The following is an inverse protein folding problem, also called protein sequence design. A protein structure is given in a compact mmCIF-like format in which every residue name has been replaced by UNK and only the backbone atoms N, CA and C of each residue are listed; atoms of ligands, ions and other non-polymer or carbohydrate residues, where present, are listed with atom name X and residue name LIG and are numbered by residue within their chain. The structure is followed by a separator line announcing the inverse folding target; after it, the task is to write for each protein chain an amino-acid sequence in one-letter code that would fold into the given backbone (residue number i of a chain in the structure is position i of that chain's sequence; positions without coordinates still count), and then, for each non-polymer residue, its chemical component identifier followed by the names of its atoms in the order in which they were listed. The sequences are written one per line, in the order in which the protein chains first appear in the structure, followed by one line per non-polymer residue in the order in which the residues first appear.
data_IF_440202051738
#
_entry.id   IF_440202051738
#
_cell.length_a   1.000
_cell.length_b   1.000
_cell.length_c   1.000
_cell.angle_alpha   90.00
_cell.angle_beta   90.00
_cell.angle_gamma   90.00
#
_symmetry.space_group_name_H-M   'P 1'
#
loop_
_entity.id
_entity.type
_entity.pdbx_description
1 polymer ?
#
# COMPACT_ATOMS: atom_id res chain seq x y z
N UNK A 1 -28.44 -33.22 -7.61
CA UNK A 1 -29.32 -31.65 -7.66
C UNK A 1 -28.97 -30.76 -6.14
N UNK A 2 -29.25 -31.58 -5.35
CA UNK A 2 -29.03 -30.95 -4.03
C UNK A 2 -27.75 -30.79 -3.60
N UNK A 3 -27.06 -31.63 -3.82
CA UNK A 3 -25.30 -31.54 -3.03
C UNK A 3 -24.86 -30.49 -3.82
N UNK A 4 -25.04 -29.98 -5.26
CA UNK A 4 -24.54 -29.22 -6.12
C UNK A 4 -24.77 -27.91 -5.57
N UNK A 5 -25.81 -27.51 -5.00
CA UNK A 5 -26.53 -26.60 -4.90
C UNK A 5 -25.55 -25.91 -3.45
N UNK A 6 -25.66 -27.10 -2.48
CA UNK A 6 -25.04 -26.65 -1.07
C UNK A 6 -23.50 -26.53 -1.19
N UNK A 7 -23.33 -27.26 -2.38
CA UNK A 7 -21.28 -27.06 -2.58
C UNK A 7 -21.08 -25.86 -3.21
N UNK A 8 -22.24 -25.41 -4.32
CA UNK A 8 -22.11 -23.56 -4.46
C UNK A 8 -22.12 -22.79 -3.16
N UNK A 9 -23.14 -23.15 -2.78
CA UNK A 9 -23.18 -22.13 -1.16
C UNK A 9 -22.00 -21.85 -0.41
N UNK A 10 -21.59 -23.23 -0.04
CA UNK A 10 -20.22 -23.25 0.44
C UNK A 10 -19.54 -22.31 -0.25
N UNK A 11 -19.08 -22.67 -1.02
CA UNK A 11 -17.85 -21.85 -1.95
C UNK A 11 -18.31 -20.51 -2.41
N UNK A 12 -19.52 -19.88 -2.34
CA UNK A 12 -20.02 -18.57 -2.38
C UNK A 12 -19.72 -17.71 -0.26
N UNK A 13 -20.18 -18.48 0.30
CA UNK A 13 -19.67 -18.40 1.85
C UNK A 13 -18.14 -18.28 1.86
N UNK A 14 -17.01 -19.19 1.43
CA UNK A 14 -15.90 -18.94 1.59
C UNK A 14 -15.34 -17.70 1.02
N UNK A 15 -15.82 -17.56 -0.47
CA UNK A 15 -15.65 -16.49 -1.38
C UNK A 15 -15.77 -15.03 -0.93
N UNK A 16 -16.91 -14.92 0.01
CA UNK A 16 -17.02 -13.67 0.68
C UNK A 16 -16.54 -13.29 1.75
N UNK A 17 -15.68 -14.43 2.29
CA UNK A 17 -15.28 -14.31 3.65
C UNK A 17 -13.45 -13.93 2.93
N UNK A 18 -13.13 -14.75 2.08
CA UNK A 18 -11.91 -14.18 1.61
C UNK A 18 -12.11 -12.79 1.36
N UNK A 19 -12.68 -12.10 0.21
CA UNK A 19 -13.11 -10.86 -0.15
C UNK A 19 -13.05 -9.93 0.57
N UNK A 20 -13.79 -9.96 2.08
CA UNK A 20 -13.85 -9.69 3.08
C UNK A 20 -12.23 -9.44 4.07
N UNK A 21 -11.70 -10.58 4.19
CA UNK A 21 -10.27 -10.54 4.83
C UNK A 21 -9.38 -9.68 3.39
N UNK A 22 -9.16 -9.74 2.44
CA UNK A 22 -8.35 -9.02 1.16
C UNK A 22 -9.10 -7.42 1.33
N UNK A 23 -10.02 -7.17 1.47
CA UNK A 23 -10.13 -5.72 1.87
C UNK A 23 -9.98 -5.32 3.00
N UNK A 24 -9.58 -5.66 4.20
CA UNK A 24 -8.76 -5.61 5.16
C UNK A 24 -7.83 -5.37 5.11
N UNK A 25 -7.09 -6.68 4.54
CA UNK A 25 -5.64 -6.30 4.55
C UNK A 25 -5.44 -5.44 3.25
N UNK A 26 -6.25 -4.88 2.13
CA UNK A 26 -5.40 -3.58 1.27
C UNK A 26 -5.89 -2.26 2.57
N UNK A 27 -7.25 -2.39 3.41
CA UNK A 27 -7.43 -1.40 4.44
C UNK A 27 -5.95 -0.65 5.08
N UNK A 28 -5.45 -1.92 5.59
CA UNK A 28 -4.32 -1.93 6.42
C UNK A 28 -2.73 -1.60 5.63
N UNK A 29 -2.73 -1.83 4.11
CA UNK A 29 -1.81 -1.78 3.56
C UNK A 29 -1.44 -0.27 3.21
N UNK A 30 -3.12 0.32 2.97
CA UNK A 30 -2.70 1.91 2.60
C UNK A 30 -3.18 2.78 3.73
N UNK A 31 -3.04 2.39 5.24
CA UNK A 31 -2.59 3.35 6.15
C UNK A 31 -1.28 2.75 6.22
N UNK A 32 -0.67 1.95 6.28
CA UNK A 32 0.72 2.10 6.56
C UNK A 32 1.61 2.84 5.33
N UNK A 33 1.05 2.84 4.13
CA UNK A 33 1.72 3.40 2.82
C UNK A 33 1.55 4.94 3.52
N UNK A 34 0.31 5.46 3.86
CA UNK A 34 0.51 6.69 3.96
C UNK A 34 1.24 7.45 5.57
N UNK A 35 1.06 6.45 6.02
CA UNK A 35 2.02 6.41 7.76
C UNK A 35 3.98 6.52 7.12
N UNK A 36 3.93 5.48 5.96
CA UNK A 36 5.34 5.51 5.38
C UNK A 36 5.77 7.24 4.48
N UNK A 37 4.88 7.25 3.85
CA UNK A 37 5.23 8.82 3.14
C UNK A 37 4.50 10.06 3.97
N UNK A 38 4.17 9.83 5.53
CA UNK A 38 4.68 10.89 6.24
C UNK A 38 5.65 10.86 6.93
N UNK A 39 6.31 9.68 7.09
CA UNK A 39 7.68 9.70 8.09
C UNK A 39 8.79 9.89 6.56
N UNK A 40 8.58 9.60 5.29
CA UNK A 40 8.90 10.29 4.00
C UNK A 40 9.66 11.58 4.40
N UNK A 41 8.46 12.29 3.99
CA UNK A 41 8.32 13.86 4.03
C UNK A 41 8.91 14.60 5.66
N UNK A 42 8.96 13.85 6.37
CA UNK A 42 9.58 14.44 7.72
C UNK A 42 10.80 14.32 7.55
N UNK A 43 11.56 13.05 7.58
CA UNK A 43 12.61 12.61 7.32
C UNK A 43 13.44 13.38 6.19
N UNK A 44 13.07 13.86 4.61
CA UNK A 44 13.29 15.13 3.57
C UNK A 44 13.28 16.65 4.09
N UNK A 45 12.51 16.67 5.19
CA UNK A 45 12.22 18.36 5.38
C UNK A 45 13.84 18.22 6.44
N UNK A 46 14.08 17.17 7.27
CA UNK A 46 15.24 16.74 8.27
C UNK A 46 16.67 16.70 7.44
N UNK A 47 16.70 16.38 6.28
CA UNK A 47 17.79 16.42 5.33
C UNK A 47 18.15 17.63 4.79
N UNK A 48 16.96 18.29 4.68
CA UNK A 48 16.88 19.31 3.53
C UNK A 48 18.07 20.78 4.70
N UNK A 49 17.41 20.70 6.13
CA UNK A 49 17.43 21.47 7.08
C UNK A 49 19.19 20.99 7.51
N UNK A 50 20.05 19.77 7.48
CA UNK A 50 20.65 19.81 8.18
C UNK A 50 21.96 19.98 6.71
N UNK A 51 21.69 20.18 5.72
CA UNK A 51 22.14 20.96 4.83
C UNK A 51 22.11 22.10 4.82
N UNK A 52 21.39 22.87 5.01
CA UNK A 52 21.44 24.45 5.49
C UNK A 52 22.02 24.36 6.38
N UNK A 53 22.68 23.61 7.24
CA UNK A 53 23.28 23.50 8.32
C UNK A 53 24.75 23.43 8.09
N UNK A 54 25.00 23.23 6.91
CA UNK A 54 26.36 22.64 6.30
C UNK A 54 26.69 21.23 6.69
N UNK A 55 25.84 20.33 7.12
CA UNK A 55 26.25 18.73 6.68
C UNK A 55 25.56 17.90 5.55
N UNK A 56 26.40 17.63 4.24
CA UNK A 56 26.25 17.02 3.43
C UNK A 56 25.37 15.92 3.91
N UNK A 57 24.39 15.79 2.80
CA UNK A 57 23.26 14.77 2.95
C UNK A 57 23.40 14.20 1.38
N UNK A 58 23.82 12.34 1.72
CA UNK A 58 24.16 11.91 0.72
C UNK A 58 22.75 11.24 -0.47
N UNK A 59 23.41 11.81 -2.00
CA UNK A 59 21.93 12.17 -2.60
C UNK A 59 21.49 10.71 -2.92
N UNK A 60 21.69 9.78 -2.40
CA UNK A 60 21.34 8.22 -2.79
C UNK A 60 20.31 8.21 -1.49
N UNK A 61 20.37 9.01 -0.66
CA UNK A 61 19.36 8.89 0.67
C UNK A 61 17.95 9.61 0.11
N UNK A 62 18.21 10.78 -0.78
CA UNK A 62 17.16 11.60 -1.04
C UNK A 62 16.69 10.90 -1.69
N UNK A 63 16.92 10.43 -3.13
CA UNK A 63 16.47 9.17 -4.11
C UNK A 63 15.41 8.40 -3.41
N UNK A 64 15.70 7.19 -1.93
CA UNK A 64 14.94 6.50 -1.57
C UNK A 64 14.17 7.15 -0.75
N UNK A 65 14.03 8.38 -0.41
CA UNK A 65 12.58 9.26 -0.10
C UNK A 65 11.64 9.41 -1.08
N UNK A 66 12.14 9.32 -2.28
CA UNK A 66 11.00 9.65 -3.23
C UNK A 66 9.90 8.51 -2.68
N UNK A 67 8.45 8.99 -3.50
CA UNK A 67 7.38 8.17 -3.34
C UNK A 67 7.37 6.88 -4.40
N UNK A 68 7.16 5.50 -3.65
CA UNK A 68 7.05 4.26 -4.40
C UNK A 68 5.16 4.75 -5.22
N UNK A 69 6.12 4.64 -6.52
CA UNK A 69 4.86 4.45 -7.47
C UNK A 69 4.15 3.27 -7.30
N UNK A 70 3.27 2.80 -6.16
CA UNK A 70 2.49 1.33 -6.36
C UNK A 70 2.00 0.94 -7.89
N UNK A 71 2.40 0.39 -8.77
CA UNK A 71 1.72 0.09 -10.11
C UNK A 71 -0.22 -0.49 -9.64
N UNK A 72 -1.11 0.63 -10.06
CA UNK A 72 -2.50 0.04 -10.14
C UNK A 72 -2.52 -1.08 -10.18
N UNK A 73 -3.60 -1.91 -9.95
CA UNK A 73 -4.02 -3.28 -9.80
C UNK A 73 -4.50 -2.92 -11.39
N UNK A 74 -4.84 -4.19 -12.20
CA UNK A 74 -5.15 -4.13 -13.26
C UNK A 74 -6.37 -4.30 -13.66
N UNK A 75 -6.87 -4.20 -12.79
CA UNK A 75 -8.62 -3.96 -12.65
C UNK A 75 -8.88 -2.97 -13.10
N UNK A 76 -8.17 -1.49 -12.80
CA UNK A 76 -8.36 -0.32 -12.72
C UNK A 76 -7.79 0.38 -14.22
N UNK A 77 -7.67 -0.49 -14.92
CA UNK A 77 -7.36 0.02 -16.42
C UNK A 77 -8.01 -0.23 -17.86
N UNK A 78 -9.34 -0.78 -17.28
CA UNK A 78 -10.42 -0.36 -18.07
C UNK A 78 -11.85 -0.18 -17.85
N UNK A 79 -11.84 1.33 -17.73
CA UNK A 79 -13.31 1.99 -18.49
C UNK A 79 -13.44 3.24 -19.08
#
# INVERSE_FOLDING_TARGET
MAETTQRLRAMRGDNAQLMEANLSLLMEIREADTVIDALRLKLRAQCDAMEKCGIPVPGNFTELLAPIQLRPTPSQQKR
#
